data_IF_691534949799
#
_entry.id   IF_691534949799
#
_cell.length_a   1.000
_cell.length_b   1.000
_cell.length_c   1.000
_cell.angle_alpha   90.00
_cell.angle_beta   90.00
_cell.angle_gamma   90.00
#
_symmetry.space_group_name_H-M   'P 1'
#
loop_
_entity.id
_entity.type
_entity.pdbx_description
1 polymer ?
#
# COMPACT_ATOMS: atom_id res chain seq x y z
N UNK A 1 2.22 7.53 15.61
CA UNK A 1 1.45 6.54 15.18
C UNK A 1 0.15 7.21 16.15
N UNK A 2 -0.93 7.60 15.47
CA UNK A 2 -2.34 7.86 15.65
C UNK A 2 -3.06 6.57 15.54
N UNK A 3 -4.35 6.43 16.17
CA UNK A 3 -5.18 6.06 16.51
C UNK A 3 -6.30 5.93 14.84
N UNK A 4 -6.44 4.98 14.02
CA UNK A 4 -7.16 4.50 12.84
C UNK A 4 -8.35 4.42 13.09
N UNK A 5 -8.27 2.82 13.56
CA UNK A 5 -9.23 1.91 13.86
C UNK A 5 -9.88 1.36 14.87
N UNK A 6 -10.38 1.17 16.24
CA UNK A 6 -10.44 -0.25 16.93
C UNK A 6 -12.08 -0.87 16.56
N UNK A 7 -11.49 -1.99 16.81
CA UNK A 7 -11.80 -3.18 16.45
C UNK A 7 -12.57 -3.79 18.18
N UNK A 8 -13.99 -4.14 18.01
CA UNK A 8 -14.68 -4.54 19.60
C UNK A 8 -15.60 -5.93 19.17
N UNK A 9 -15.37 -6.47 20.55
CA UNK A 9 -16.15 -7.79 20.71
C UNK A 9 -17.12 -8.16 21.80
N UNK A 10 -18.38 -8.15 21.66
CA UNK A 10 -18.86 -8.46 22.55
C UNK A 10 -19.09 -7.23 23.56
N UNK A 11 -18.99 -5.63 23.03
CA UNK A 11 -18.75 -4.68 23.17
C UNK A 11 -17.62 -4.05 24.00
N UNK A 12 -16.12 -5.08 24.00
CA UNK A 12 -15.11 -4.51 24.45
C UNK A 12 -14.22 -4.03 23.71
N UNK A 13 -13.37 -3.41 23.64
CA UNK A 13 -12.74 -3.16 22.72
C UNK A 13 -11.20 -4.34 22.78
N UNK A 14 -11.85 -5.38 21.60
CA UNK A 14 -10.22 -6.45 21.43
C UNK A 14 -9.11 -5.71 20.60
N UNK A 15 -8.92 -4.73 19.81
CA UNK A 15 -7.58 -4.18 19.23
C UNK A 15 -7.80 -2.89 18.79
N UNK A 16 -6.75 -2.51 19.08
CA UNK A 16 -6.58 -1.09 18.61
C UNK A 16 -5.38 -0.43 17.49
N UNK A 17 -5.98 -0.58 16.12
CA UNK A 17 -4.99 -0.33 14.88
C UNK A 17 -4.23 1.21 15.22
N UNK A 18 -3.30 1.58 15.30
CA UNK A 18 -2.49 2.69 14.88
C UNK A 18 -1.49 3.00 13.70
N UNK A 19 -1.79 3.64 12.85
CA UNK A 19 -0.59 4.26 12.10
C UNK A 19 -0.31 5.69 11.62
N UNK A 20 -0.92 5.58 9.83
CA UNK A 20 -0.77 7.19 9.42
C UNK A 20 -1.38 6.88 8.26
N UNK A 21 -2.07 8.01 7.82
CA UNK A 21 -3.23 7.96 6.22
C UNK A 21 -2.16 8.81 5.29
N UNK A 22 -2.27 8.72 4.32
CA UNK A 22 -1.85 9.97 3.46
C UNK A 22 -2.89 9.37 2.32
N UNK A 23 -4.06 10.54 1.77
CA UNK A 23 -4.19 10.28 0.48
C UNK A 23 -4.03 11.65 -0.43
N UNK A 24 -3.99 11.34 -2.01
CA UNK A 24 -3.32 12.05 -2.71
C UNK A 24 -4.55 11.95 -3.64
N UNK A 25 -4.43 13.32 -4.41
CA UNK A 25 -5.08 12.98 -5.68
C UNK A 25 -3.94 12.82 -6.90
N UNK A 26 -4.54 12.38 -7.80
CA UNK A 26 -3.51 12.48 -9.57
C UNK A 26 -2.55 13.42 -9.78
N UNK A 27 -2.66 14.49 -9.01
CA UNK A 27 -1.32 15.39 -9.51
C UNK A 27 -0.41 15.38 -8.02
N UNK A 28 -0.78 14.22 -6.84
CA UNK A 28 0.01 14.55 -5.71
C UNK A 28 -0.22 15.30 -4.93
N UNK A 29 -1.29 16.06 -4.81
CA UNK A 29 -1.68 16.97 -3.30
C UNK A 29 -2.23 15.94 -2.40
N UNK A 30 -1.72 16.37 -1.79
CA UNK A 30 -2.52 15.88 -0.35
C UNK A 30 -3.82 16.14 -0.32
N UNK A 31 -4.81 15.12 -0.03
CA UNK A 31 -6.61 15.90 0.51
C UNK A 31 -7.04 15.39 1.49
N UNK A 32 -6.15 14.22 2.29
CA UNK A 32 -6.22 13.99 3.37
C UNK A 32 -4.66 13.41 3.75
N UNK A 33 -4.70 13.53 5.36
CA UNK A 33 -4.23 12.90 6.07
C UNK A 33 -3.93 12.72 7.81
N UNK A 34 -3.59 11.61 8.45
CA UNK A 34 -3.57 11.33 9.36
C UNK A 34 -2.63 10.77 10.47
N UNK A 35 -2.24 11.50 11.33
CA UNK A 35 -0.51 11.30 11.78
C UNK A 35 0.89 11.71 11.02
N UNK A 36 2.38 11.79 11.15
CA UNK A 36 3.17 12.46 10.63
C UNK A 36 3.51 11.66 9.70
N UNK A 37 3.25 12.12 8.50
CA UNK A 37 2.81 11.15 6.98
C UNK A 37 4.85 11.33 6.40
N UNK A 38 5.16 12.08 7.21
CA UNK A 38 6.81 11.96 6.77
C UNK A 38 7.74 10.71 7.51
N UNK A 39 6.72 10.23 8.71
CA UNK A 39 7.72 9.03 9.29
C UNK A 39 8.12 7.95 8.14
N UNK A 40 9.46 7.17 8.53
CA UNK A 40 9.90 6.19 7.69
C UNK A 40 9.38 5.13 8.17
N UNK A 41 8.86 3.90 6.88
CA UNK A 41 8.71 2.82 7.36
C UNK A 41 9.17 1.72 6.00
N UNK A 42 9.36 0.37 6.39
CA UNK A 42 9.54 0.07 4.64
C UNK A 42 7.93 -0.40 4.58
N UNK A 43 7.83 -0.37 3.18
CA UNK A 43 7.05 -0.51 2.18
C UNK A 43 6.79 -1.96 2.77
N UNK A 44 7.64 -3.56 3.55
CA UNK A 44 7.13 -4.84 3.09
C UNK A 44 6.36 -4.97 1.70
N UNK A 45 5.62 -6.13 1.42
CA UNK A 45 4.90 -6.16 1.10
C UNK A 45 4.25 -5.21 -0.03
N UNK A 46 4.06 -4.35 0.14
CA UNK A 46 3.04 -3.44 -0.52
C UNK A 46 4.37 -2.32 -1.51
N UNK A 47 5.67 -3.00 -1.46
CA UNK A 47 6.76 -2.47 -2.09
C UNK A 47 6.10 -3.37 -3.94
N UNK A 48 5.20 -4.63 -4.12
CA UNK A 48 5.31 -5.27 -5.45
C UNK A 48 5.31 -4.88 -6.34
N UNK A 49 4.51 -3.47 -6.88
CA UNK A 49 4.03 -2.90 -7.77
C UNK A 49 4.65 -2.04 -8.42
N UNK A 50 6.02 -1.88 -7.66
CA UNK A 50 7.32 -1.60 -7.52
C UNK A 50 8.53 -2.45 -8.05
N UNK A 51 8.56 -3.68 -7.28
CA UNK A 51 9.53 -4.72 -7.59
C UNK A 51 9.18 -4.88 -9.17
N UNK A 52 8.18 -4.89 -9.16
CA UNK A 52 7.44 -5.41 -11.06
C UNK A 52 7.60 -4.69 -11.86
N UNK A 53 7.83 -3.50 -11.46
CA UNK A 53 8.60 -2.44 -13.11
C UNK A 53 9.88 -3.26 -13.99
N UNK A 54 10.97 -3.13 -13.12
CA UNK A 54 11.81 -3.94 -13.88
C UNK A 54 11.74 -4.68 -14.75
N UNK A 55 10.94 -6.04 -14.38
CA UNK A 55 10.81 -7.28 -14.90
C UNK A 55 9.85 -7.03 -16.21
N UNK A 56 8.91 -5.85 -15.93
CA UNK A 56 8.07 -5.98 -17.28
C UNK A 56 8.82 -4.96 -18.57
N UNK A 57 9.69 -3.87 -17.84
CA UNK A 57 11.13 -3.24 -18.66
C UNK A 57 11.91 -4.40 -19.27
N UNK A 58 12.42 -5.11 -18.34
CA UNK A 58 13.27 -5.79 -19.73
C UNK A 58 12.80 -7.35 -20.27
N UNK A 59 11.33 -7.09 -20.37
CA UNK A 59 10.58 -7.75 -21.70
C UNK A 59 9.90 -9.28 -20.81
N UNK A 60 10.69 -9.22 -19.66
CA UNK A 60 10.27 -10.50 -18.94
C UNK A 60 9.04 -11.35 -18.94
N UNK A 61 7.81 -10.17 -18.92
CA UNK A 61 6.45 -10.59 -19.12
C UNK A 61 6.11 -11.02 -20.40
N UNK A 62 6.82 -10.25 -21.29
CA UNK A 62 6.43 -10.87 -23.11
C UNK A 62 7.25 -12.30 -23.10
N UNK A 63 8.08 -12.22 -22.76
CA UNK A 63 9.10 -13.50 -22.60
C UNK A 63 8.37 -14.72 -21.85
N UNK A 64 7.55 -14.58 -20.76
CA UNK A 64 6.84 -15.67 -20.26
C UNK A 64 5.42 -15.84 -20.63
N UNK A 65 4.85 -14.77 -22.00
CA UNK A 65 3.19 -14.36 -22.23
C UNK A 65 2.89 -14.34 -20.94
N UNK A 66 2.54 -13.70 -20.08
CA UNK A 66 1.86 -13.38 -18.99
C UNK A 66 0.92 -12.43 -19.48
N UNK A 67 -0.01 -12.58 -19.25
CA UNK A 67 -1.55 -11.62 -19.28
C UNK A 67 -1.26 -10.59 -18.55
N UNK A 68 -2.03 -9.47 -18.75
CA UNK A 68 -2.08 -7.94 -17.52
C UNK A 68 -2.94 -8.62 -16.48
N UNK A 69 -3.75 -9.82 -16.21
CA UNK A 69 -4.13 -9.94 -14.85
C UNK A 69 -2.92 -10.89 -14.15
N UNK A 70 -2.31 -11.43 -15.00
CA UNK A 70 -1.49 -12.05 -14.42
C UNK A 70 -0.31 -11.46 -13.29
N UNK A 71 -0.02 -9.95 -14.34
CA UNK A 71 0.52 -9.09 -14.26
C UNK A 71 0.35 -8.37 -12.94
N UNK A 72 -1.00 -8.38 -12.43
CA UNK A 72 -1.49 -7.41 -11.69
C UNK A 72 -1.78 -8.54 -10.05
N UNK A 73 -1.38 -9.81 -10.07
CA UNK A 73 -0.92 -10.33 -8.29
C UNK A 73 0.25 -9.86 -7.98
N UNK A 74 0.96 -9.39 -9.17
CA UNK A 74 2.44 -9.00 -8.57
C UNK A 74 2.67 -8.13 -7.54
#
# INVERSE_FOLDING_TARGET
MEQLAVVTRNRYVESIHQGYICVVDSEGRIIYKKGDINTQFFFRSSAKPIQIIPFIQSGGAKAMNYTPEEIAIG
#
